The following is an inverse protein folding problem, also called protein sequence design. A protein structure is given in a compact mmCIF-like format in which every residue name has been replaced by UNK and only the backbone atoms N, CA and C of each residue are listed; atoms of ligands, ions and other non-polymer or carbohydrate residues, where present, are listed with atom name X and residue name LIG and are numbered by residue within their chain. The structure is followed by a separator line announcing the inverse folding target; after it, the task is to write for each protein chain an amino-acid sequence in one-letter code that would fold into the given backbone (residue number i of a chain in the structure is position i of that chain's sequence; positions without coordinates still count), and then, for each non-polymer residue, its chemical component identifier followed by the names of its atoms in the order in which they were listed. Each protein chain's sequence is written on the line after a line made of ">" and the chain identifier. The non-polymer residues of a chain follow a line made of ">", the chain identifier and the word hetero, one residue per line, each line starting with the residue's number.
data_IF_387118774572
#
_entry.id   IF_387118774572
#
_cell.length_a   1.000
_cell.length_b   1.000
_cell.length_c   1.000
_cell.angle_alpha   90.00
_cell.angle_beta   90.00
_cell.angle_gamma   90.00
#
_symmetry.space_group_name_H-M   'P 1'
#
loop_
_entity.id
_entity.type
_entity.pdbx_description
1 polymer ?
#
# COMPACT_ATOMS: atom_id res chain seq x y z
N UNK A 1 33.35 -22.94 6.52
CA UNK A 1 34.05 -23.40 5.16
C UNK A 1 33.31 -22.62 3.78
N UNK A 2 34.12 -22.21 3.04
CA UNK A 2 33.96 -21.49 1.53
C UNK A 2 33.27 -22.42 0.56
N UNK A 3 31.99 -22.79 1.26
CA UNK A 3 31.41 -23.09 -0.43
C UNK A 3 30.87 -22.41 -1.25
N UNK A 4 31.68 -22.35 -2.59
CA UNK A 4 31.51 -21.11 -3.56
C UNK A 4 29.73 -21.48 -3.75
N UNK A 5 29.82 -19.84 -3.56
CA UNK A 5 28.32 -19.13 -4.35
C UNK A 5 28.14 -19.83 -5.80
N UNK A 6 27.80 -20.95 -6.36
CA UNK A 6 27.50 -20.82 -7.37
C UNK A 6 26.40 -19.43 -7.54
N UNK A 7 26.82 -18.87 -8.84
CA UNK A 7 25.72 -17.53 -9.03
C UNK A 7 25.34 -18.58 -9.52
N UNK A 8 23.90 -18.60 -9.12
CA UNK A 8 23.45 -19.10 -10.42
C UNK A 8 22.55 -17.77 -10.56
N UNK A 9 23.32 -17.65 -11.65
CA UNK A 9 23.02 -16.76 -12.86
C UNK A 9 21.51 -17.45 -13.52
N UNK A 10 21.11 -17.27 -12.39
CA UNK A 10 19.20 -17.70 -13.21
C UNK A 10 18.87 -16.56 -14.21
N UNK A 11 19.29 -16.83 -15.36
CA UNK A 11 18.78 -15.95 -16.82
C UNK A 11 16.96 -15.73 -16.18
N UNK A 12 16.88 -14.50 -16.00
CA UNK A 12 15.47 -13.93 -15.51
C UNK A 12 15.06 -14.44 -17.12
N UNK A 13 13.73 -14.84 -16.27
CA UNK A 13 12.80 -15.69 -17.40
C UNK A 13 11.75 -15.38 -17.84
N UNK A 14 11.20 -14.19 -16.38
CA UNK A 14 9.79 -13.41 -16.50
C UNK A 14 9.87 -12.31 -15.56
N UNK A 15 9.69 -11.48 -15.58
CA UNK A 15 9.18 -10.11 -14.50
C UNK A 15 7.87 -9.94 -13.97
N UNK A 16 7.97 -9.93 -13.23
CA UNK A 16 6.48 -9.63 -12.02
C UNK A 16 6.61 -7.79 -11.51
N UNK A 17 5.76 -7.50 -12.06
CA UNK A 17 5.56 -5.78 -11.81
C UNK A 17 4.57 -5.74 -11.08
N UNK A 18 4.11 -5.35 -9.90
CA UNK A 18 3.09 -5.34 -8.70
C UNK A 18 3.07 -3.68 -8.28
N UNK A 19 2.05 -3.65 -8.16
CA UNK A 19 1.61 -2.47 -7.95
C UNK A 19 0.16 -2.72 -6.62
N UNK A 20 0.82 -2.27 -5.32
CA UNK A 20 -0.16 -2.65 -4.32
C UNK A 20 -0.63 -1.56 -3.53
N UNK A 21 -2.01 -1.06 -3.54
CA UNK A 21 -3.26 -0.83 -3.21
C UNK A 21 -3.81 -1.12 -1.76
N UNK A 22 -2.73 -0.72 -0.48
CA UNK A 22 -2.92 -1.10 0.97
C UNK A 22 -3.68 0.15 1.43
N UNK A 23 -4.22 -0.21 2.35
CA UNK A 23 -4.24 0.62 3.76
C UNK A 23 -3.64 1.69 4.94
N UNK A 24 -3.54 2.95 4.82
CA UNK A 24 -2.59 3.49 5.97
C UNK A 24 -2.54 3.05 7.44
N UNK A 25 -3.12 1.94 7.62
CA UNK A 25 -3.72 1.36 9.23
C UNK A 25 -1.88 1.50 9.60
N UNK A 26 -1.77 1.57 10.81
CA UNK A 26 -0.47 1.67 11.46
C UNK A 26 -0.07 0.07 11.62
N UNK A 27 -1.07 -0.76 11.51
CA UNK A 27 -0.69 -2.32 11.98
C UNK A 27 -0.46 -3.34 10.76
N UNK A 28 -0.53 -2.81 9.48
CA UNK A 28 -0.32 -2.91 8.11
C UNK A 28 1.22 -3.11 8.15
N UNK A 29 1.52 -4.11 7.32
CA UNK A 29 2.91 -4.57 6.98
C UNK A 29 3.90 -4.13 8.37
N UNK A 30 3.98 -5.54 9.22
CA UNK A 30 4.50 -5.58 10.31
C UNK A 30 6.21 -6.26 9.70
N UNK A 31 6.75 -5.88 10.92
CA UNK A 31 8.10 -6.57 10.66
C UNK A 31 8.48 -8.03 10.15
N UNK A 32 7.63 -8.84 10.55
CA UNK A 32 6.85 -10.09 10.08
C UNK A 32 7.07 -10.63 8.31
N UNK A 33 6.12 -9.78 8.42
CA UNK A 33 5.73 -9.68 6.24
C UNK A 33 6.80 -9.00 6.05
N UNK A 34 7.42 -7.73 6.26
CA UNK A 34 8.45 -7.46 5.60
C UNK A 34 9.59 -7.91 5.54
N UNK A 35 9.99 -8.84 6.13
CA UNK A 35 10.86 -9.59 6.29
C UNK A 35 11.28 -11.47 4.99
N UNK A 36 9.65 -11.70 5.79
CA UNK A 36 8.75 -12.14 4.85
C UNK A 36 8.68 -12.26 3.29
N UNK A 37 8.54 -10.93 3.18
CA UNK A 37 8.24 -10.05 1.58
C UNK A 37 9.93 -10.45 0.86
N UNK A 38 10.58 -10.02 1.66
CA UNK A 38 12.23 -9.52 1.53
C UNK A 38 13.06 -10.84 0.60
N UNK A 39 12.77 -11.49 1.88
CA UNK A 39 12.90 -13.43 1.51
C UNK A 39 12.45 -13.97 0.51
N UNK A 40 11.19 -13.49 -0.23
CA UNK A 40 10.07 -14.22 -0.98
C UNK A 40 10.96 -13.89 -2.36
N UNK A 41 11.33 -12.16 -2.38
CA UNK A 41 11.82 -11.41 -3.90
C UNK A 41 13.18 -12.75 -3.71
N UNK A 42 13.81 -12.78 -2.94
CA UNK A 42 15.51 -13.32 -3.21
C UNK A 42 14.73 -15.24 -3.80
N UNK A 43 13.69 -15.95 -3.08
CA UNK A 43 13.42 -16.96 -3.59
C UNK A 43 12.37 -17.04 -4.76
N UNK A 44 11.86 -16.04 -5.53
CA UNK A 44 11.33 -16.32 -6.62
C UNK A 44 12.81 -15.76 -7.87
N UNK A 45 13.76 -14.64 -7.40
CA UNK A 45 14.33 -14.22 -8.41
C UNK A 45 15.27 -16.11 -8.32
N UNK A 46 15.85 -16.43 -7.73
CA UNK A 46 16.12 -18.27 -7.49
C UNK A 46 15.42 -18.93 -8.45
N UNK A 47 14.31 -19.04 -8.65
CA UNK A 47 14.11 -19.45 -10.18
C UNK A 47 13.30 -18.72 -11.19
N UNK A 48 14.05 -18.11 -11.34
CA UNK A 48 14.26 -17.16 -12.52
C UNK A 48 13.06 -16.17 -13.17
N UNK A 49 12.42 -15.43 -11.89
CA UNK A 49 11.36 -14.30 -11.95
C UNK A 49 12.09 -13.07 -10.87
N UNK A 50 12.40 -12.36 -11.77
CA UNK A 50 12.61 -10.89 -11.10
C UNK A 50 11.30 -10.01 -10.75
N UNK A 51 10.98 -10.23 -9.30
CA UNK A 51 9.77 -9.15 -8.95
C UNK A 51 10.04 -7.51 -8.54
N UNK A 52 9.22 -6.74 -9.19
CA UNK A 52 8.89 -5.19 -8.60
C UNK A 52 8.00 -4.91 -8.00
N UNK A 53 8.25 -4.04 -7.18
CA UNK A 53 7.11 -4.48 -5.40
C UNK A 53 6.97 -2.68 -5.69
N UNK A 54 5.98 -1.95 -5.55
CA UNK A 54 5.39 -0.91 -5.71
C UNK A 54 4.18 -0.70 -4.58
N UNK A 55 4.54 0.29 -3.48
CA UNK A 55 3.50 0.25 -3.23
C UNK A 55 2.55 1.26 -2.52
N UNK A 56 1.45 1.52 -2.86
CA UNK A 56 0.40 3.06 -2.60
C UNK A 56 -0.36 2.92 -1.62
N UNK A 57 -0.54 3.26 -0.52
CA UNK A 57 -0.61 3.41 0.51
C UNK A 57 -2.09 4.59 1.09
N UNK A 58 -2.91 4.34 1.40
CA UNK A 58 -4.30 5.21 1.18
C UNK A 58 -5.66 4.75 2.50
N UNK A 59 -5.60 5.40 3.41
CA UNK A 59 -6.80 4.72 4.57
C UNK A 59 -8.22 4.33 3.97
N UNK A 60 -8.47 3.20 3.88
CA UNK A 60 -9.41 2.70 3.29
C UNK A 60 -9.46 1.74 2.07
N UNK A 61 -8.52 2.53 1.60
CA UNK A 61 -7.88 1.79 0.18
C UNK A 61 -9.03 2.64 -0.89
N UNK A 62 -9.61 3.57 -0.85
CA UNK A 62 -10.86 4.54 -1.59
C UNK A 62 -9.59 4.71 -3.00
N UNK A 63 -10.28 4.07 -4.23
CA UNK A 63 -9.68 4.83 -5.39
C UNK A 63 -10.55 5.58 -5.75
N UNK A 64 -10.41 6.84 -4.95
CA UNK A 64 -10.81 7.94 -6.29
C UNK A 64 -9.97 8.68 -7.16
N UNK A 65 -10.34 9.75 -7.80
CA UNK A 65 -10.03 10.23 -9.34
C UNK A 65 -8.16 10.32 -8.98
N UNK A 66 -8.11 11.29 -8.06
CA UNK A 66 -6.89 11.74 -7.69
C UNK A 66 -5.64 10.50 -7.68
N UNK A 67 -6.40 9.17 -6.43
CA UNK A 67 -5.73 8.06 -5.99
C UNK A 67 -5.30 7.14 -7.71
N UNK A 68 -6.44 7.20 -8.56
CA UNK A 68 -6.18 6.42 -9.92
C UNK A 68 -5.51 7.00 -10.39
N UNK A 69 -5.18 8.37 -10.54
CA UNK A 69 -4.47 9.37 -11.43
C UNK A 69 -3.19 9.29 -10.89
N UNK A 70 -2.87 8.99 -9.63
CA UNK A 70 -1.72 8.90 -9.08
C UNK A 70 -1.32 7.19 -9.53
N UNK A 71 -1.78 6.20 -8.98
CA UNK A 71 -1.74 4.51 -9.67
C UNK A 71 -1.18 5.11 -11.33
N UNK A 72 -2.26 5.34 -12.20
CA UNK A 72 -1.64 5.30 -13.53
C UNK A 72 -0.25 5.99 -14.18
N UNK A 73 -0.06 7.48 -13.47
CA UNK A 73 1.29 8.06 -13.69
C UNK A 73 2.14 7.22 -13.16
N UNK A 74 2.22 6.66 -11.88
CA UNK A 74 2.95 5.80 -11.16
C UNK A 74 3.50 4.64 -12.23
N UNK A 75 2.48 4.03 -12.77
CA UNK A 75 2.90 2.99 -13.86
C UNK A 75 3.37 3.25 -15.12
N UNK A 76 2.66 4.34 -15.72
CA UNK A 76 3.52 4.85 -17.46
C UNK A 76 5.18 5.08 -16.68
N UNK A 77 4.97 5.89 -15.97
CA UNK A 77 6.97 6.55 -15.38
C UNK A 77 7.57 4.68 -14.90
N UNK A 78 6.93 4.29 -14.33
CA UNK A 78 7.52 2.85 -14.20
C UNK A 78 7.52 1.66 -15.62
N UNK A 79 6.72 1.62 -16.38
CA UNK A 79 6.74 1.13 -17.24
C UNK A 79 7.39 1.84 -18.48
N UNK A 80 7.34 3.35 -18.81
CA UNK A 80 8.43 3.68 -19.45
C UNK A 80 9.86 3.50 -18.75
N UNK A 81 10.48 3.52 -17.64
CA UNK A 81 11.38 3.39 -17.45
C UNK A 81 11.91 2.24 -16.95
N UNK A 82 11.20 1.30 -16.66
CA UNK A 82 11.55 -0.47 -16.64
C UNK A 82 11.58 -0.80 -17.91
N UNK A 83 10.89 -0.11 -18.90
CA UNK A 83 11.41 -0.40 -20.38
C UNK A 83 13.06 -0.28 -20.47
N UNK A 84 13.41 0.64 -20.45
CA UNK A 84 14.66 1.61 -20.73
C UNK A 84 15.14 0.58 -20.01
N UNK A 85 15.24 0.36 -18.61
CA UNK A 85 15.82 -0.29 -17.95
C UNK A 85 16.15 -2.14 -17.70
N UNK A 86 15.07 -2.69 -17.96
CA UNK A 86 14.75 -3.97 -18.14
C UNK A 86 15.03 -4.83 -19.71
N UNK A 87 14.50 -4.19 -20.73
CA UNK A 87 14.75 -4.66 -22.17
C UNK A 87 16.54 -4.16 -22.41
N UNK A 88 17.03 -3.24 -21.89
CA UNK A 88 18.19 -2.92 -22.57
C UNK A 88 19.23 -4.06 -22.18
N UNK A 89 19.09 -4.31 -20.69
CA UNK A 89 20.11 -4.66 -20.39
C UNK A 89 20.08 -6.58 -20.67
N UNK A 90 18.60 -7.07 -21.22
CA UNK A 90 18.61 -8.17 -21.69
C UNK A 90 18.27 -8.58 -22.75
N UNK A 91 18.78 -7.90 -23.69
CA UNK A 91 18.18 -7.90 -24.90
C UNK A 91 18.99 -8.99 -25.51
N UNK A 92 20.32 -9.38 -24.69
CA UNK A 92 21.03 -10.25 -25.39
C UNK A 92 21.14 -11.52 -24.90
N UNK A 93 20.46 -11.29 -23.87
CA UNK A 93 20.23 -12.66 -22.82
C UNK A 93 19.50 -13.51 -23.46
N UNK A 94 18.17 -13.08 -23.63
CA UNK A 94 17.10 -13.85 -24.19
C UNK A 94 17.28 -14.54 -25.86
N UNK A 95 17.45 -16.24 -25.87
CA UNK A 95 17.37 -16.44 -27.28
C UNK A 95 16.50 -16.35 -28.32
N UNK A 96 15.43 -15.93 -28.05
CA UNK A 96 14.30 -15.20 -28.70
C UNK A 96 13.60 -13.73 -28.54
N UNK A 97 14.08 -12.67 -27.73
CA UNK A 97 14.56 -11.33 -27.54
C UNK A 97 13.43 -10.89 -26.63
N UNK A 98 12.63 -11.53 -25.95
CA UNK A 98 11.73 -10.61 -25.23
C UNK A 98 11.44 -11.94 -23.85
N UNK A 99 11.62 -11.11 -22.88
CA UNK A 99 11.12 -11.60 -21.20
C UNK A 99 10.06 -11.30 -21.22
N UNK A 100 8.94 -11.84 -20.86
CA UNK A 100 7.43 -12.09 -20.03
C UNK A 100 7.35 -10.71 -19.00
N UNK A 101 6.59 -9.97 -19.44
CA UNK A 101 5.93 -9.18 -18.04
C UNK A 101 4.98 -9.57 -17.77
N UNK A 102 4.79 -9.91 -16.24
CA UNK A 102 3.50 -9.44 -15.88
C UNK A 102 2.86 -8.13 -15.54
N UNK A 103 2.34 -8.38 -15.31
CA UNK A 103 1.76 -6.50 -14.05
C UNK A 103 0.09 -6.53 -13.53
N UNK A 104 0.75 -7.09 -12.45
CA UNK A 104 -0.56 -6.57 -11.34
C UNK A 104 -0.92 -5.54 -11.00
N UNK A 105 -2.21 -5.44 -10.33
CA UNK A 105 -2.85 -4.42 -9.25
C UNK A 105 -2.64 -5.20 -8.11
N UNK A 106 -2.73 -4.93 -7.11
CA UNK A 106 -3.15 -5.71 -5.45
C UNK A 106 -4.06 -4.91 -5.11
N UNK A 107 -4.86 -4.94 -4.92
CA UNK A 107 -6.39 -3.85 -4.00
C UNK A 107 -6.49 -4.77 -2.85
N UNK A 108 -5.78 -4.57 -1.69
CA UNK A 108 -6.32 -4.79 -0.39
C UNK A 108 -6.14 -4.64 0.91
N UNK A 109 -7.65 -4.26 0.94
CA UNK A 109 -8.33 -3.72 2.15
C UNK A 109 -7.77 -4.90 3.64
N UNK A 110 -8.11 -4.36 4.86
CA UNK A 110 -8.39 -5.12 5.87
C UNK A 110 -9.45 -5.13 6.85
N UNK A 111 -9.91 -6.17 7.03
CA UNK A 111 -10.99 -6.45 8.14
C UNK A 111 -10.63 -7.70 9.22
N UNK A 112 -11.49 -7.78 10.06
CA UNK A 112 -11.81 -9.24 11.09
C UNK A 112 -12.79 -9.82 10.05
N UNK A 113 -12.42 -10.54 8.91
CA UNK A 113 -12.48 -11.54 7.66
C UNK A 113 -12.12 -13.01 8.08
N UNK A 114 -12.88 -13.66 7.71
CA UNK A 114 -12.28 -15.49 7.81
C UNK A 114 -13.12 -15.97 6.50
N UNK A 115 -12.76 -17.13 6.46
CA UNK A 115 -13.58 -17.71 5.75
C UNK A 115 -14.79 -19.05 6.54
N UNK A 116 -15.78 -18.78 6.03
CA UNK A 116 -16.84 -19.78 6.46
C UNK A 116 -16.28 -21.22 6.80
N UNK A 117 -17.26 -22.19 7.56
CA UNK A 117 -16.69 -23.29 7.72
C UNK A 117 -16.85 -24.08 6.20
N UNK A 118 -15.87 -25.37 6.22
CA UNK A 118 -16.35 -26.06 5.13
C UNK A 118 -15.63 -25.49 3.47
N UNK A 119 -15.44 -23.90 3.33
CA UNK A 119 -14.83 -23.56 2.69
C UNK A 119 -13.58 -23.75 2.64
N UNK A 120 -12.93 -24.28 1.12
CA UNK A 120 -11.35 -24.56 0.51
C UNK A 120 -10.46 -23.67 1.16
N UNK A 121 -9.66 -24.03 1.96
CA UNK A 121 -8.23 -22.66 2.52
C UNK A 121 -7.27 -22.93 1.34
N UNK A 122 -7.32 -23.51 0.52
CA UNK A 122 -6.23 -23.92 -0.29
C UNK A 122 -6.82 -22.95 -1.39
N UNK A 123 -7.58 -22.64 -1.55
CA UNK A 123 -8.11 -21.93 -3.21
C UNK A 123 -7.50 -20.51 -2.99
N UNK A 124 -6.92 -20.35 -3.79
CA UNK A 124 -5.85 -19.09 -4.63
C UNK A 124 -7.23 -17.83 -4.08
N UNK A 125 -8.72 -17.99 -4.79
CA UNK A 125 -9.49 -17.26 -4.82
C UNK A 125 -10.85 -18.00 -4.10
N UNK A 126 -11.62 -17.23 -3.44
CA UNK A 126 -12.95 -17.61 -2.72
C UNK A 126 -13.84 -16.69 -3.54
N UNK A 127 -15.05 -17.36 -3.18
CA UNK A 127 -16.19 -16.56 -3.71
C UNK A 127 -16.70 -15.56 -2.62
N UNK A 128 -17.09 -14.07 -2.82
CA UNK A 128 -17.38 -13.44 -1.80
C UNK A 128 -18.59 -14.12 -0.81
N UNK A 129 -19.49 -15.17 -1.18
CA UNK A 129 -20.40 -15.37 -0.33
C UNK A 129 -19.58 -16.71 1.00
N UNK A 130 -18.16 -16.64 0.43
CA UNK A 130 -17.60 -17.51 1.98
C UNK A 130 -16.93 -16.78 2.60
N UNK A 131 -17.11 -15.87 2.58
CA UNK A 131 -16.13 -14.59 3.28
C UNK A 131 -17.64 -14.02 4.40
N UNK A 132 -16.62 -14.13 5.77
CA UNK A 132 -17.78 -13.91 7.18
C UNK A 132 -17.15 -12.62 8.00
N UNK A 133 -17.54 -11.73 7.99
CA UNK A 133 -16.67 -10.31 8.45
C UNK A 133 -17.26 -10.52 9.97
N UNK A 134 -16.72 -9.72 10.87
CA UNK A 134 -17.15 -9.69 12.46
C UNK A 134 -17.36 -8.04 12.41
N UNK A 135 -18.12 -7.74 12.34
CA UNK A 135 -18.69 -5.71 12.56
C UNK A 135 -18.17 -4.80 13.47
N UNK A 136 -17.83 -5.17 14.83
CA UNK A 136 -17.57 -4.57 15.97
C UNK A 136 -16.08 -5.07 16.15
N UNK A 137 -15.17 -5.51 15.38
CA UNK A 137 -14.33 -5.77 15.37
C UNK A 137 -12.93 -4.69 15.47
N UNK A 138 -12.07 -4.39 16.67
CA UNK A 138 -10.79 -3.46 16.66
C UNK A 138 -9.96 -3.50 15.59
N UNK A 139 -9.86 -4.39 14.66
CA UNK A 139 -9.20 -4.45 13.48
C UNK A 139 -9.76 -4.51 12.71
N UNK A 140 -11.15 -3.96 12.37
CA UNK A 140 -12.02 -3.54 10.77
C UNK A 140 -11.13 -2.09 10.32
N UNK A 141 -11.40 -1.43 9.56
CA UNK A 141 -11.07 -0.27 9.16
C UNK A 141 -11.42 0.68 9.42
N UNK A 142 -10.77 1.57 10.38
CA UNK A 142 -11.50 3.01 10.71
C UNK A 142 -12.12 3.97 10.17
N UNK A 143 -12.03 3.57 8.84
CA UNK A 143 -13.03 4.25 7.45
C UNK A 143 -14.26 3.47 7.18
N UNK A 144 -14.35 2.91 7.75
CA UNK A 144 -15.98 2.51 8.49
C UNK A 144 -16.46 3.18 8.91
N UNK A 145 -16.10 4.59 9.49
CA UNK A 145 -16.53 5.85 9.82
C UNK A 145 -16.40 7.03 9.40
N UNK A 146 -15.68 7.04 8.23
CA UNK A 146 -15.67 7.75 6.91
C UNK A 146 -16.37 9.05 7.22
N UNK A 147 -17.92 8.46 7.12
CA UNK A 147 -19.10 9.97 7.32
C UNK A 147 -18.69 11.20 8.39
N UNK A 148 -18.37 9.80 9.44
CA UNK A 148 -18.60 10.87 11.31
C UNK A 148 -16.84 11.54 11.04
N UNK A 149 -16.00 11.19 10.44
CA UNK A 149 -14.35 11.75 10.66
C UNK A 149 -14.73 12.70 9.72
N UNK A 150 -15.59 13.15 8.67
CA UNK A 150 -16.20 13.94 7.69
C UNK A 150 -16.77 14.92 8.31
N UNK A 151 -17.70 14.56 8.75
CA UNK A 151 -18.98 15.69 9.91
C UNK A 151 -17.79 16.36 10.78
N UNK A 152 -17.46 15.75 11.46
CA UNK A 152 -16.42 15.91 12.31
C UNK A 152 -15.30 17.20 11.62
N UNK A 153 -14.74 16.77 10.75
CA UNK A 153 -13.63 17.92 9.57
C UNK A 153 -14.36 18.97 9.11
N UNK A 154 -15.90 19.02 8.72
CA UNK A 154 -16.61 20.15 8.85
C UNK A 154 -16.60 21.14 9.74
N UNK A 155 -17.28 20.50 10.92
CA UNK A 155 -17.40 21.48 12.15
C UNK A 155 -16.41 22.26 12.26
N UNK A 156 -15.38 21.17 12.33
CA UNK A 156 -13.66 21.93 12.22
C UNK A 156 -13.34 23.35 11.73
N UNK A 157 -13.67 22.87 10.06
CA UNK A 157 -13.41 23.80 9.20
C UNK A 157 -14.14 25.42 9.12
N UNK A 158 -15.59 24.97 9.75
CA UNK A 158 -16.72 25.87 9.93
C UNK A 158 -16.20 27.05 10.42
N UNK A 159 -15.96 28.47 9.69
CA UNK A 159 -15.55 29.75 10.35
C UNK A 159 -14.28 30.39 10.15
N UNK A 160 -13.54 29.01 9.58
CA UNK A 160 -12.11 29.38 9.93
C UNK A 160 -11.32 29.31 8.66
N UNK A 161 -11.58 28.56 7.77
CA UNK A 161 -11.31 28.27 6.47
C UNK A 161 -11.54 29.51 5.31
N UNK A 162 -10.99 30.58 4.88
CA UNK A 162 -11.16 31.12 3.66
C UNK A 162 -10.30 31.28 2.56
N UNK A 163 -10.71 31.02 1.70
CA UNK A 163 -10.00 31.63 0.49
C UNK A 163 -10.64 33.06 -0.66
N UNK A 164 -9.43 33.95 -1.01
CA UNK A 164 -9.98 34.67 -2.05
C UNK A 164 -10.35 34.59 -3.61
N UNK A 165 -11.16 34.54 -3.95
CA UNK A 165 -11.38 34.18 -5.52
C UNK A 165 -11.85 35.59 -6.38
N UNK A 166 -11.00 35.92 -6.56
CA UNK A 166 -10.92 37.55 -7.55
C UNK A 166 -11.31 38.16 -6.06
N UNK A 167 -12.47 38.76 -6.14
CA UNK A 167 -13.25 40.09 -5.25
C UNK A 167 -13.87 39.22 -4.48
N UNK A 168 -13.84 38.26 -4.13
CA UNK A 168 -14.86 37.95 -3.56
C UNK A 168 -13.75 36.88 -2.01
N UNK A 169 -13.91 36.97 -0.92
CA UNK A 169 -14.09 35.85 0.03
C UNK A 169 -14.57 34.68 0.52
N UNK A 170 -14.56 33.41 0.18
CA UNK A 170 -15.16 32.51 0.42
C UNK A 170 -15.16 31.59 1.91
N UNK A 171 -15.77 31.92 2.55
CA UNK A 171 -15.09 31.28 3.77
C UNK A 171 -16.31 29.94 4.25
N UNK A 172 -15.64 28.89 4.54
CA UNK A 172 -16.72 27.75 5.10
C UNK A 172 -17.29 27.52 6.06
N UNK A 173 -18.72 27.87 5.79
CA UNK A 173 -19.68 27.70 6.81
C UNK A 173 -21.08 26.26 6.83
N UNK A 174 -20.71 25.83 5.94
CA UNK A 174 -21.07 24.87 5.36
C UNK A 174 -20.87 23.81 4.12
N UNK A 175 -21.68 22.28 3.82
CA UNK A 175 -20.96 21.86 2.67
C UNK A 175 -20.78 23.04 1.41
N UNK A 176 -21.81 23.97 0.93
CA UNK A 176 -21.80 24.09 -0.28
C UNK A 176 -20.83 25.25 -0.76
N UNK A 177 -20.39 26.24 0.80
CA UNK A 177 -19.22 27.03 0.69
C UNK A 177 -18.07 25.97 1.16
N UNK A 178 -17.80 25.01 1.64
CA UNK A 178 -16.90 23.70 1.33
C UNK A 178 -16.69 23.76 -0.37
N UNK A 179 -18.06 23.31 -0.80
CA UNK A 179 -17.97 22.69 -2.87
C UNK A 179 -16.76 23.82 -3.26
N UNK A 180 -17.57 25.21 -3.21
CA UNK A 180 -16.80 26.59 -3.84
C UNK A 180 -15.48 26.46 -2.93
N UNK A 181 -15.14 26.73 -1.88
CA UNK A 181 -13.96 26.26 -1.33
C UNK A 181 -12.60 26.01 -1.83
N UNK A 182 -13.07 24.36 -2.41
CA UNK A 182 -12.16 23.34 -3.00
C UNK A 182 -12.30 23.76 -4.54
N UNK A 183 -13.45 24.45 -5.53
CA UNK A 183 -13.41 24.71 -6.86
C UNK A 183 -12.09 25.92 -6.63
N UNK A 184 -11.58 26.54 -5.86
CA UNK A 184 -10.99 27.86 -6.03
C UNK A 184 -9.83 26.89 -5.90
N UNK A 185 -9.50 26.19 -4.80
CA UNK A 185 -7.92 25.96 -3.86
C UNK A 185 -7.61 24.45 -4.54
N UNK A 186 -8.21 23.77 -5.16
CA UNK A 186 -7.80 22.41 -5.57
C UNK A 186 -8.54 21.77 -6.90
N UNK A 187 -8.63 23.34 -8.16
CA UNK A 187 -9.04 23.36 -9.09
C UNK A 187 -10.07 21.76 -9.21
N UNK A 188 -10.85 21.90 -8.55
CA UNK A 188 -12.16 20.96 -8.24
C UNK A 188 -13.44 21.22 -9.32
N UNK A 189 -13.23 20.94 -10.37
CA UNK A 189 -14.65 21.09 -11.67
C UNK A 189 -15.78 19.97 -11.61
N UNK A 190 -15.61 19.25 -10.37
CA UNK A 190 -17.06 18.76 -9.68
C UNK A 190 -16.86 17.48 -8.77
N UNK A 191 -18.82 16.98 -8.56
CA UNK A 191 -19.63 16.36 -7.69
C UNK A 191 -19.25 16.49 -6.50
N UNK A 192 -20.07 16.39 -5.48
CA UNK A 192 -20.94 16.99 -4.49
C UNK A 192 -19.80 16.00 -3.37
N UNK A 193 -19.11 16.89 -2.42
CA UNK A 193 -18.57 16.68 -1.15
C UNK A 193 -18.93 15.47 -0.64
N UNK A 194 -19.67 15.03 -0.36
CA UNK A 194 -20.57 13.61 -0.06
C UNK A 194 -20.87 12.38 -0.88
N UNK A 195 -20.50 12.90 -2.18
CA UNK A 195 -20.77 11.58 -2.90
C UNK A 195 -18.91 11.49 -2.96
N UNK A 196 -18.01 11.88 -2.23
CA UNK A 196 -16.85 11.75 -2.61
C UNK A 196 -16.49 10.69 -1.13
N UNK A 197 -17.23 11.15 0.17
CA UNK A 197 -16.73 10.43 1.39
C UNK A 197 -18.16 8.83 2.02
N UNK A 198 -17.53 7.63 1.38
CA UNK A 198 -18.48 6.86 1.70
C UNK A 198 -17.67 5.72 3.09
N UNK A 199 -18.80 5.94 3.99
CA UNK A 199 -17.85 5.00 4.44
C UNK A 199 -17.84 2.97 4.22
N UNK A 200 -17.13 2.47 4.75
CA UNK A 200 -17.09 1.06 4.35
C UNK A 200 -17.77 0.36 5.52
N UNK A 201 -18.92 0.21 4.42
CA UNK A 201 -20.05 -0.29 5.41
C UNK A 201 -19.86 -2.15 5.09
N UNK A 202 -19.67 -2.80 4.20
CA UNK A 202 -19.32 -3.85 3.53
C UNK A 202 -17.71 -4.07 3.18
N UNK A 203 -16.83 -4.98 3.82
CA UNK A 203 -15.21 -4.49 3.32
C UNK A 203 -15.30 -5.61 2.26
N UNK A 204 -16.45 -6.69 1.77
CA UNK A 204 -16.00 -7.40 0.52
C UNK A 204 -16.63 -6.84 -0.70
N UNK A 205 -17.59 -5.83 -0.35
CA UNK A 205 -17.99 -5.13 -1.80
C UNK A 205 -17.29 -4.04 -1.91
N UNK A 206 -16.77 -3.03 -0.81
CA UNK A 206 -15.78 -2.18 -0.73
C UNK A 206 -14.98 -2.53 -1.57
N UNK A 207 -14.04 -3.73 -1.36
CA UNK A 207 -12.51 -3.67 -2.36
C UNK A 207 -12.97 -4.36 -3.44
N UNK A 208 -13.80 -5.16 -3.54
CA UNK A 208 -14.34 -5.01 -5.22
C UNK A 208 -14.83 -4.05 -5.77
N UNK A 209 -15.52 -3.32 -5.19
CA UNK A 209 -15.76 -1.84 -5.88
C UNK A 209 -14.76 -0.99 -6.59
N UNK A 210 -13.58 -1.03 -5.27
CA UNK A 210 -12.57 -0.46 -5.52
C UNK A 210 -11.27 -0.88 -6.50
N UNK A 211 -11.49 -2.00 -7.01
CA UNK A 211 -10.66 -2.75 -8.05
C UNK A 211 -11.24 -2.87 -8.81
N UNK A 212 -12.71 -2.70 -9.37
CA UNK A 212 -13.82 -2.43 -10.38
C UNK A 212 -13.30 -0.64 -10.67
N UNK A 213 -13.11 -0.15 -10.16
CA UNK A 213 -12.77 1.20 -10.65
C UNK A 213 -11.96 1.65 -11.16
N UNK A 214 -10.83 0.58 -10.54
CA UNK A 214 -9.20 0.93 -11.29
C UNK A 214 -9.27 0.11 -12.35
N UNK A 215 -9.81 -0.83 -12.52
CA UNK A 215 -10.13 -1.61 -13.84
C UNK A 215 -11.11 -1.07 -15.04
N UNK A 216 -11.83 -0.07 -14.78
CA UNK A 216 -12.62 0.69 -15.62
C UNK A 216 -11.48 1.76 -16.10
N UNK A 217 -10.73 2.23 -15.29
CA UNK A 217 -9.53 3.49 -15.51
C UNK A 217 -8.78 2.62 -16.51
N UNK A 218 -8.02 1.36 -16.24
CA UNK A 218 -6.90 0.84 -16.90
C UNK A 218 -7.53 0.50 -18.21
N UNK A 219 -8.64 0.26 -17.94
CA UNK A 219 -9.38 0.01 -19.21
C UNK A 219 -9.53 0.87 -20.62
N UNK A 220 -9.53 2.18 -19.76
CA UNK A 220 -9.16 3.81 -20.45
C UNK A 220 -10.98 3.91 -21.02
N UNK A 221 -11.24 4.92 -21.87
CA UNK A 221 -12.25 5.60 -22.38
C UNK A 221 -12.88 5.33 -23.50
N UNK A 222 -14.34 4.68 -23.48
CA UNK A 222 -14.92 4.17 -24.51
C UNK A 222 -14.24 4.49 -25.91
N UNK A 223 -14.31 3.54 -27.14
CA UNK A 223 -14.28 4.42 -28.25
C UNK A 223 -15.47 5.62 -28.92
N UNK A 224 -14.66 7.28 -28.98
CA UNK A 224 -15.46 8.21 -28.94
C UNK A 224 -15.53 9.12 -27.86
N UNK A 225 -14.85 8.80 -26.81
CA UNK A 225 -14.86 9.34 -25.50
C UNK A 225 -13.75 10.22 -25.75
N UNK A 226 -13.72 11.37 -25.15
CA UNK A 226 -12.13 12.19 -25.55
C UNK A 226 -11.26 11.91 -24.15
N UNK A 227 -10.36 11.62 -24.51
CA UNK A 227 -9.28 10.72 -23.98
C UNK A 227 -8.50 11.88 -23.18
N UNK A 228 -8.56 12.36 -21.71
CA UNK A 228 -8.04 12.89 -20.76
C UNK A 228 -6.60 12.59 -20.48
N UNK A 229 -6.10 13.60 -21.23
CA UNK A 229 -4.35 13.80 -21.20
C UNK A 229 -3.58 12.52 -20.80
N UNK A 230 -3.64 11.68 -19.84
CA UNK A 230 -2.86 11.05 -18.72
C UNK A 230 -2.35 9.79 -18.85
N UNK A 231 -3.26 9.12 -20.16
CA UNK A 231 -2.78 7.40 -20.92
C UNK A 231 -1.61 8.08 -21.73
N UNK A 232 -1.57 8.82 -21.86
CA UNK A 232 -0.77 8.62 -23.33
C UNK A 232 0.90 9.34 -22.69
N UNK A 233 1.45 8.92 -21.72
CA UNK A 233 2.97 9.33 -22.24
C UNK A 233 3.79 8.20 -22.69
N UNK A 234 4.83 8.89 -23.54
CA UNK A 234 5.97 8.23 -24.68
C UNK A 234 5.49 7.16 -25.65
N UNK A 235 4.13 7.32 -25.82
CA UNK A 235 3.74 6.58 -27.28
C UNK A 235 3.00 5.52 -26.91
N UNK A 236 3.32 5.12 -25.77
CA UNK A 236 2.48 3.69 -25.12
C UNK A 236 0.94 4.52 -24.15
N UNK A 237 -0.47 3.53 -24.38
CA UNK A 237 -1.22 3.46 -23.79
C UNK A 237 -1.28 2.41 -22.70
N UNK A 238 -1.62 2.53 -21.33
CA UNK A 238 -2.09 1.28 -20.09
C UNK A 238 -2.71 0.46 -20.64
N UNK A 239 -3.87 0.94 -21.17
CA UNK A 239 -5.17 -0.43 -22.34
C UNK A 239 -4.21 -1.15 -23.12
N UNK A 240 -3.08 -0.87 -23.50
CA UNK A 240 -2.12 -1.64 -23.99
C UNK A 240 -1.19 -2.83 -23.31
N UNK A 241 -1.36 -2.30 -22.34
CA UNK A 241 -0.93 -3.37 -21.00
C UNK A 241 -1.71 -4.45 -20.77
N UNK A 242 -1.46 -6.14 -20.74
CA UNK A 242 -2.15 -6.67 -20.39
C UNK A 242 -2.39 -6.57 -18.32
N UNK A 243 -3.27 -5.72 -17.94
CA UNK A 243 -3.13 -5.70 -16.62
C UNK A 243 -4.19 -6.63 -16.36
N UNK A 244 -3.70 -7.44 -14.74
CA UNK A 244 -4.54 -7.74 -13.64
C UNK A 244 -4.62 -6.79 -12.57
N UNK A 245 -5.93 -7.08 -12.16
CA UNK A 245 -5.81 -6.45 -11.24
C UNK A 245 -6.80 -7.59 -9.76
N UNK A 246 -6.15 -7.78 -8.88
CA UNK A 246 -6.81 -8.84 -7.44
C UNK A 246 -7.00 -7.68 -6.56
N UNK A 247 -8.32 -8.52 -5.42
CA UNK A 247 -8.94 -7.91 -4.94
C UNK A 247 -9.20 -9.10 -3.78
N UNK A 248 -8.51 -7.99 -2.61
CA UNK A 248 -8.04 -9.10 -1.06
C UNK A 248 -8.92 -8.39 0.14
N UNK A 249 -8.77 -9.28 1.09
CA UNK A 249 -9.54 -8.73 2.32
C UNK A 249 -8.18 -9.23 3.18
N UNK A 250 -7.31 -8.47 4.03
CA UNK A 250 -6.49 -8.87 5.04
C UNK A 250 -6.88 -8.98 6.26
N UNK A 251 -6.71 -10.20 6.93
CA UNK A 251 -7.17 -10.59 8.38
C UNK A 251 -5.84 -9.96 8.89
N UNK A 252 -5.56 -9.15 9.35
CA UNK A 252 -4.22 -8.67 10.58
C UNK A 252 -3.89 -9.59 11.53
N UNK A 253 -5.27 -10.28 12.50
CA UNK A 253 -5.23 -11.27 13.79
C UNK A 253 -4.50 -12.20 13.08
N UNK A 254 -4.81 -13.17 11.81
CA UNK A 254 -4.38 -14.09 11.71
C UNK A 254 -3.50 -13.79 10.34
N UNK A 255 -3.49 -13.04 9.66
CA UNK A 255 -1.98 -12.57 8.25
C UNK A 255 -2.67 -13.51 7.25
N UNK A 256 -4.23 -13.93 7.33
CA UNK A 256 -4.94 -14.21 6.15
C UNK A 256 -4.59 -13.58 5.04
N UNK A 257 -5.00 -13.73 4.06
CA UNK A 257 -5.15 -12.64 2.65
C UNK A 257 -6.46 -13.54 1.93
N UNK A 258 -7.69 -13.08 2.31
CA UNK A 258 -8.79 -13.96 1.34
C UNK A 258 -9.01 -12.92 -0.19
N UNK A 259 -8.79 -13.97 -0.84
CA UNK A 259 -8.54 -13.14 -1.99
C UNK A 259 -10.29 -13.51 -2.67
N UNK A 260 -11.07 -12.60 -3.00
CA UNK A 260 -12.42 -12.49 -3.67
C UNK A 260 -12.40 -11.88 -4.79
N UNK A 261 -11.68 -11.56 -6.13
CA UNK A 261 -11.61 -11.27 -7.34
C UNK A 261 -12.12 -11.72 -8.37
N UNK A 262 -12.19 -12.99 -7.99
CA UNK A 262 -12.53 -14.18 -9.10
C UNK A 262 -11.46 -14.33 -10.05
N UNK A 263 -10.76 -14.13 -9.83
CA UNK A 263 -9.11 -14.53 -10.82
C UNK A 263 -8.21 -15.44 -10.44
N UNK A 264 -8.43 -16.75 -10.68
CA UNK A 264 -7.96 -18.05 -9.78
C UNK A 264 -6.98 -18.68 -10.96
N UNK A 265 -6.16 -17.36 -11.70
CA UNK A 265 -5.54 -17.65 -13.17
C UNK A 265 -4.26 -17.19 -12.73
N UNK A 266 -4.18 -16.00 -12.32
CA UNK A 266 -3.11 -14.95 -11.62
C UNK A 266 -2.92 -15.45 -10.15
N UNK A 267 -1.78 -16.12 -10.05
CA UNK A 267 -1.02 -16.67 -8.51
C UNK A 267 0.39 -15.77 -8.75
N UNK A 268 0.64 -15.01 -7.77
CA UNK A 268 1.50 -14.22 -7.27
C UNK A 268 2.22 -14.36 -6.12
N UNK A 269 3.78 -13.27 -6.39
CA UNK A 269 4.35 -13.56 -4.93
C UNK A 269 3.30 -13.38 -4.05
N UNK A 270 2.63 -11.84 -3.81
CA UNK A 270 1.90 -11.35 -3.26
C UNK A 270 1.19 -12.96 -2.06
N UNK A 271 0.22 -13.87 -2.66
CA UNK A 271 -0.31 -14.68 -2.11
C UNK A 271 0.41 -16.00 -1.67
N UNK A 272 1.87 -16.08 -2.00
CA UNK A 272 3.16 -16.85 -0.85
C UNK A 272 3.57 -15.95 0.19
N UNK A 273 3.34 -14.69 -0.21
CA UNK A 273 3.56 -13.84 1.23
C UNK A 273 2.89 -13.83 2.21
N UNK A 274 1.33 -14.13 1.93
CA UNK A 274 0.30 -13.93 2.57
C UNK A 274 0.36 -15.44 3.50
N UNK A 275 0.64 -16.04 2.55
CA UNK A 275 0.43 -17.64 3.24
C UNK A 275 1.77 -17.99 3.77
N UNK A 276 2.60 -17.79 3.82
CA UNK A 276 4.02 -17.49 4.66
C UNK A 276 3.80 -16.41 5.98
N UNK A 277 3.42 -15.49 5.94
CA UNK A 277 3.31 -14.70 6.70
C UNK A 277 1.91 -15.14 8.03
N UNK A 278 1.16 -15.83 7.22
CA UNK A 278 -0.22 -17.10 8.41
C UNK A 278 0.61 -17.77 8.60
N UNK A 279 1.21 -18.72 8.04
CA UNK A 279 2.11 -19.92 8.41
C UNK A 279 2.75 -19.74 9.78
N UNK A 280 3.97 -18.26 9.52
CA UNK A 280 4.65 -17.88 10.68
C UNK A 280 3.67 -17.46 11.96
N UNK A 281 2.62 -16.81 11.50
CA UNK A 281 1.94 -15.53 12.73
C UNK A 281 1.31 -17.03 13.32
N UNK A 282 0.42 -18.31 12.72
CA UNK A 282 0.01 -19.43 13.18
C UNK A 282 0.83 -20.24 14.36
N UNK A 283 2.06 -20.08 14.16
CA UNK A 283 3.25 -20.38 15.41
C UNK A 283 3.38 -19.49 16.57
N UNK A 284 3.29 -18.45 16.34
CA UNK A 284 3.76 -17.20 17.38
C UNK A 284 2.61 -17.38 18.86
N UNK A 285 3.12 -17.19 19.81
CA UNK A 285 2.36 -17.24 21.21
C UNK A 285 1.16 -15.83 20.94
N UNK A 286 -0.13 -16.16 21.89
CA UNK A 286 -0.99 -15.04 21.44
C UNK A 286 -0.36 -14.08 21.82
N UNK A 287 0.60 -14.12 23.01
CA UNK A 287 1.38 -12.80 23.83
C UNK A 287 2.28 -11.81 23.19
N UNK A 288 2.55 -13.21 22.25
CA UNK A 288 3.95 -12.35 21.18
C UNK A 288 3.59 -10.58 20.89
N UNK A 289 4.42 -9.99 20.84
CA UNK A 289 4.41 -8.47 20.50
C UNK A 289 3.53 -8.09 19.08
N UNK A 290 4.02 -9.12 18.24
CA UNK A 290 3.58 -8.85 16.84
C UNK A 290 2.50 -9.27 16.56
N UNK A 291 1.63 -10.40 17.59
CA UNK A 291 0.10 -10.46 17.47
C UNK A 291 -0.64 -10.12 18.14
N UNK A 292 -0.38 -9.74 19.17
CA UNK A 292 -0.97 -8.46 20.19
C UNK A 292 -1.56 -7.35 19.54
N UNK A 293 -0.40 -6.51 18.69
CA UNK A 293 -0.02 -4.94 18.45
C UNK A 293 -1.53 -5.26 17.43
N UNK A 294 -1.23 -6.48 16.08
CA UNK A 294 -1.83 -6.51 14.89
C UNK A 294 -3.71 -6.20 15.52
N UNK A 295 -4.04 -6.89 16.62
CA UNK A 295 -5.45 -7.21 17.49
C UNK A 295 -5.60 -5.82 18.13
N UNK A 296 -5.10 -4.97 18.70
CA UNK A 296 -5.45 -4.02 19.41
C UNK A 296 -6.11 -3.09 18.14
N UNK A 297 -6.77 -1.88 19.03
CA UNK A 297 -7.02 -0.67 18.21
C UNK A 297 -5.88 -0.07 18.03
N UNK A 298 -5.66 0.74 16.71
CA UNK A 298 -4.30 1.82 16.19
C UNK A 298 -4.13 2.56 17.08
N UNK A 299 -2.73 2.48 17.52
CA UNK A 299 -2.50 4.22 18.23
C UNK A 299 -0.69 4.39 17.74
N UNK A 300 -1.03 4.84 16.07
CA UNK A 300 0.23 5.31 15.83
C UNK A 300 1.20 6.68 16.32
N UNK A 301 2.18 6.58 17.12
CA UNK A 301 2.79 7.57 17.27
C UNK A 301 3.14 8.46 16.11
N UNK A 302 3.33 8.35 15.21
CA UNK A 302 3.39 9.02 13.98
C UNK A 302 3.11 8.97 12.88
N UNK A 303 2.37 10.01 11.49
CA UNK A 303 1.87 10.39 10.44
C UNK A 303 3.03 10.19 9.49
N UNK A 304 2.77 9.29 8.03
CA UNK A 304 4.43 9.24 7.42
C UNK A 304 3.57 9.60 6.27
N UNK A 305 4.10 10.55 5.44
CA UNK A 305 3.53 10.58 3.89
C UNK A 305 4.81 10.52 3.55
N UNK A 306 5.22 9.43 2.51
CA UNK A 306 5.96 8.83 1.78
C UNK A 306 5.44 9.06 0.26
N UNK A 307 7.00 8.65 -0.45
CA UNK A 307 7.04 8.48 -2.09
C UNK A 307 6.42 6.93 -2.05
N UNK A 308 6.08 6.15 -2.72
CA UNK A 308 5.30 5.21 -3.43
C UNK A 308 6.47 4.33 -3.71
N UNK A 309 7.63 5.40 -4.25
CA UNK A 309 9.14 4.26 -4.98
C UNK A 309 10.30 4.22 -3.58
N UNK A 310 9.71 4.76 -2.19
CA UNK A 310 10.42 3.68 -1.36
C UNK A 310 9.66 2.69 -1.17
N UNK A 311 10.81 1.66 -0.82
CA UNK A 311 10.10 0.22 -0.45
C UNK A 311 9.65 0.02 0.77
N UNK A 312 10.40 0.23 1.79
CA UNK A 312 9.87 -0.11 3.55
C UNK A 312 10.04 1.42 3.71
N UNK A 313 8.76 2.31 3.67
CA UNK A 313 8.77 3.74 3.93
C UNK A 313 8.54 3.40 5.69
N UNK A 314 7.82 2.83 6.59
CA UNK A 314 7.98 2.79 7.95
C UNK A 314 8.99 2.14 8.75
N UNK A 315 9.78 1.04 7.79
CA UNK A 315 11.31 0.45 8.57
C UNK A 315 12.00 1.80 8.76
N UNK A 316 11.97 2.55 7.29
CA UNK A 316 12.99 3.15 7.10
C UNK A 316 12.33 4.69 7.99
N UNK A 317 12.05 5.04 8.42
CA UNK A 317 11.28 6.10 9.68
C UNK A 317 12.17 5.53 11.12
N UNK A 318 12.04 4.48 11.25
CA UNK A 318 11.94 3.47 12.66
C UNK A 318 13.38 3.77 12.18
N UNK A 319 14.17 3.15 11.79
CA UNK A 319 15.83 3.15 11.78
C UNK A 319 16.13 4.89 11.88
N UNK A 320 15.56 5.72 11.37
CA UNK A 320 16.10 7.20 11.53
C UNK A 320 15.68 7.62 12.80
N UNK A 321 14.50 7.16 13.46
CA UNK A 321 14.26 7.76 14.99
C UNK A 321 14.58 6.68 15.82
N UNK A 322 15.67 5.87 16.20
CA UNK A 322 16.21 4.97 16.33
C UNK A 322 16.89 5.39 18.04
N UNK A 323 17.85 6.76 17.21
CA UNK A 323 19.08 7.24 17.93
C UNK A 323 18.34 8.57 18.80
N UNK A 324 17.16 9.30 18.91
CA UNK A 324 16.26 10.28 19.47
C UNK A 324 14.71 9.25 20.20
N UNK A 325 14.22 8.46 19.79
CA UNK A 325 13.29 7.93 20.88
C UNK A 325 11.58 8.53 20.51
N UNK A 326 11.16 9.40 19.14
CA UNK A 326 9.85 9.56 19.58
C UNK A 326 9.04 8.75 18.32
N UNK A 327 9.81 7.68 17.71
CA UNK A 327 8.89 6.71 17.24
C UNK A 327 9.48 5.07 17.30
N UNK A 328 9.11 4.53 18.17
CA UNK A 328 10.20 3.27 18.72
C UNK A 328 9.49 1.79 18.49
N UNK A 329 8.92 1.77 17.79
CA UNK A 329 7.68 0.51 17.51
C UNK A 329 7.24 -0.13 16.43
N UNK A 330 7.49 -1.07 15.75
CA UNK A 330 6.73 -1.66 14.79
C UNK A 330 5.60 -2.04 14.75
N UNK A 331 4.84 -1.05 13.57
CA UNK A 331 3.44 -0.99 14.13
C UNK A 331 2.82 0.51 14.84
N UNK A 332 3.65 1.30 14.58
CA UNK A 332 3.24 2.73 15.42
C UNK A 332 3.59 3.75 14.62
N UNK A 333 3.44 3.21 13.34
CA UNK A 333 3.47 4.72 11.86
C UNK A 333 2.39 4.44 11.09
N UNK A 334 1.16 5.25 10.98
CA UNK A 334 0.12 5.86 10.04
C UNK A 334 0.87 6.00 8.76
N UNK A 335 0.46 5.74 7.83
CA UNK A 335 1.19 5.84 6.78
C UNK A 335 0.38 6.45 5.35
N UNK A 336 1.04 7.32 4.31
CA UNK A 336 0.18 7.36 3.26
C UNK A 336 1.06 7.41 2.04
N UNK A 337 0.69 7.03 1.26
CA UNK A 337 1.94 7.27 -0.29
C UNK A 337 1.17 7.23 -1.19
N UNK A 338 1.44 8.02 -2.21
CA UNK A 338 1.10 7.88 -3.48
C UNK A 338 1.73 8.92 -4.56
N UNK A 339 1.82 9.10 -5.24
CA UNK A 339 2.28 9.56 -6.90
C UNK A 339 1.35 11.21 -6.79
N UNK A 340 0.06 11.20 -6.27
CA UNK A 340 -0.56 12.59 -5.85
C UNK A 340 0.30 13.24 -4.89
N UNK A 341 0.80 12.65 -3.95
CA UNK A 341 1.16 13.33 -2.63
C UNK A 341 2.47 14.11 -2.92
N UNK A 342 3.16 13.57 -3.95
CA UNK A 342 4.53 13.78 -4.36
C UNK A 342 4.64 15.04 -5.15
N UNK A 343 3.52 15.57 -5.78
CA UNK A 343 3.39 16.33 -7.26
C UNK A 343 3.32 17.79 -6.76
N UNK A 344 3.46 19.05 -6.37
CA UNK A 344 3.23 19.83 -5.87
C UNK A 344 2.61 21.16 -6.25
N UNK A 345 2.00 20.42 -7.57
CA UNK A 345 1.28 21.58 -8.45
C UNK A 345 -0.31 20.96 -7.75
N UNK A 346 -0.57 19.67 -7.81
CA UNK A 346 -1.55 18.85 -7.53
C UNK A 346 -2.37 19.06 -5.80
N UNK A 347 -3.38 19.17 -5.55
CA UNK A 347 -4.10 19.30 -4.10
C UNK A 347 -3.75 17.90 -3.64
N UNK A 348 -3.88 18.05 -2.11
CA UNK A 348 -4.61 16.44 -1.57
C UNK A 348 -6.21 16.19 -2.33
N UNK A 349 -6.28 14.99 -2.45
CA UNK A 349 -7.51 14.17 -2.63
C UNK A 349 -8.01 14.69 -1.49
N UNK A 350 -9.83 14.37 -1.19
CA UNK A 350 -10.86 14.17 -0.04
C UNK A 350 -10.19 13.17 0.85
N UNK A 351 -9.83 11.78 0.41
CA UNK A 351 -9.46 10.74 1.44
C UNK A 351 -8.00 10.96 1.75
N UNK A 352 -7.02 11.54 1.39
CA UNK A 352 -5.74 12.55 1.54
C UNK A 352 -6.28 12.89 3.27
N UNK A 353 -6.91 14.52 2.80
CA UNK A 353 -7.47 15.55 3.70
C UNK A 353 -8.03 14.52 4.73
N UNK A 354 -8.36 13.90 4.59
CA UNK A 354 -9.59 13.58 5.70
C UNK A 354 -8.52 11.70 6.78
N UNK A 355 -7.69 11.40 5.65
CA UNK A 355 -6.81 10.76 6.46
C UNK A 355 -5.98 11.33 7.33
N UNK A 356 -5.70 12.43 7.02
CA UNK A 356 -4.47 13.70 7.45
C UNK A 356 -5.33 14.16 8.86
N UNK A 357 -6.71 14.17 8.55
CA UNK A 357 -7.31 14.90 9.98
C UNK A 357 -7.46 13.83 10.91
N UNK A 358 -8.29 12.67 10.31
CA UNK A 358 -8.53 11.40 11.45
C UNK A 358 -7.48 10.81 12.08
N UNK A 359 -5.95 10.90 11.36
CA UNK A 359 -4.98 10.59 11.87
C UNK A 359 -4.45 12.07 13.20
N UNK A 360 -4.73 12.76 12.79
CA UNK A 360 -4.38 13.87 13.81
C UNK A 360 -5.43 14.12 15.49
N UNK A 361 -6.72 13.81 14.66
CA UNK A 361 -7.89 14.49 15.68
C UNK A 361 -8.14 13.17 16.25
N UNK A 362 -8.40 12.25 15.55
CA UNK A 362 -8.89 10.79 16.08
C UNK A 362 -7.93 10.01 16.65
N UNK A 363 -6.72 9.63 15.90
CA UNK A 363 -5.49 8.59 16.15
C UNK A 363 -4.51 9.48 17.28
N UNK A 364 -4.60 10.76 17.53
CA UNK A 364 -3.88 11.74 18.52
C UNK A 364 -2.82 11.91 18.26
N UNK A 365 -2.12 11.64 16.76
CA UNK A 365 -0.84 11.68 16.24
C UNK A 365 -0.71 13.59 16.32
N UNK A 366 0.87 13.42 16.57
CA UNK A 366 1.35 14.99 17.10
C UNK A 366 2.50 15.13 16.25
N UNK A 367 3.47 13.74 15.65
CA UNK A 367 4.15 13.96 14.93
C UNK A 367 4.08 13.53 13.15
N UNK A 368 4.56 14.51 12.04
CA UNK A 368 4.53 14.33 10.90
C UNK A 368 5.43 14.03 10.20
N UNK A 369 5.45 13.06 9.58
CA UNK A 369 7.33 12.67 8.84
C UNK A 369 6.85 12.77 7.49
N UNK A 370 7.96 13.34 6.81
CA UNK A 370 8.02 13.48 5.33
C UNK A 370 8.75 12.58 4.55
N UNK A 371 8.38 11.51 3.77
CA UNK A 371 9.76 11.00 3.22
C UNK A 371 9.40 10.72 1.39
N UNK A 372 10.41 11.14 0.58
CA UNK A 372 10.55 11.43 -0.63
C UNK A 372 11.60 10.06 -1.19
N UNK A 373 11.76 9.79 -2.30
CA UNK A 373 12.77 9.35 -2.94
C UNK A 373 13.97 10.18 -3.12
N UNK A 374 13.83 11.27 -2.71
CA UNK A 374 15.26 12.55 -2.81
C UNK A 374 14.57 14.03 -2.35
N UNK A 375 15.44 14.55 -2.49
CA UNK A 375 15.38 15.90 -1.89
C UNK A 375 14.33 16.50 -2.09
N UNK A 376 14.60 16.96 -3.36
CA UNK A 376 13.96 17.69 -4.11
C UNK A 376 11.99 16.52 -4.36
N UNK A 377 12.11 15.80 -3.54
CA UNK A 377 10.60 15.49 -3.64
C UNK A 377 9.97 15.44 -1.89
N UNK A 378 11.21 15.33 -0.95
CA UNK A 378 10.45 16.12 0.06
C UNK A 378 10.55 17.11 0.69
N UNK A 379 11.12 18.39 -0.20
CA UNK A 379 10.62 19.19 -0.75
C UNK A 379 9.06 19.78 -0.77
N UNK A 380 9.34 19.04 -2.42
CA UNK A 380 8.02 19.33 -2.99
C UNK A 380 6.50 18.89 -1.95
N UNK A 381 6.92 17.53 -1.55
CA UNK A 381 5.64 17.27 -0.76
C UNK A 381 5.66 18.31 0.65
N UNK A 382 6.82 18.97 1.20
CA UNK A 382 6.73 19.81 2.47
C UNK A 382 5.96 21.32 1.79
N UNK A 383 6.03 21.29 0.90
CA UNK A 383 5.39 22.83 0.14
C UNK A 383 4.08 22.70 -0.02
N UNK A 384 3.54 21.65 -0.54
CA UNK A 384 2.61 21.08 -0.97
C UNK A 384 1.75 21.17 0.38
N UNK A 385 2.10 20.63 1.01
CA UNK A 385 2.11 20.15 2.30
C UNK A 385 1.44 21.54 3.64
N UNK A 386 2.50 22.85 3.21
CA UNK A 386 2.19 23.89 3.96
C UNK A 386 1.23 24.71 2.93
N UNK A 387 0.76 24.53 1.55
CA UNK A 387 -0.06 25.49 0.39
C UNK A 387 -1.18 25.21 0.68
N UNK A 388 -1.41 23.41 1.06
CA UNK A 388 -2.75 23.17 1.14
C UNK A 388 -3.81 23.39 2.55
N UNK A 389 -4.65 24.29 2.28
CA UNK A 389 -5.57 25.22 3.27
C UNK A 389 -5.74 24.58 4.66
N UNK A 390 -6.51 23.28 4.25
CA UNK A 390 -6.96 22.52 4.96
C UNK A 390 -5.69 21.85 5.81
N UNK A 391 -4.90 21.33 4.87
CA UNK A 391 -3.80 20.80 6.10
C UNK A 391 -2.97 21.89 6.55
N UNK A 392 -2.80 23.36 6.15
CA UNK A 392 -2.35 24.07 6.90
C UNK A 392 -2.95 24.06 8.81
N UNK A 393 -4.20 24.33 8.18
CA UNK A 393 -5.09 24.82 9.26
C UNK A 393 -5.19 23.10 10.73
N UNK A 394 -5.09 22.54 10.18
CA UNK A 394 -5.18 20.88 10.74
C UNK A 394 -3.87 21.14 11.73
N UNK A 395 -2.66 21.17 10.76
CA UNK A 395 -1.17 21.35 11.40
C UNK A 395 -1.24 22.25 12.45
N UNK A 396 -1.54 23.47 12.25
CA UNK A 396 -1.33 24.71 13.29
C UNK A 396 -2.24 24.51 14.58
N UNK A 397 -3.36 23.79 14.23
CA UNK A 397 -4.45 24.24 15.25
C UNK A 397 -4.18 22.66 16.42
N UNK A 398 -3.88 21.68 15.54
CA UNK A 398 -3.36 20.44 16.47
C UNK A 398 -2.16 20.35 16.79
N UNK A 399 -1.17 21.74 17.00
CA UNK A 399 0.17 21.55 17.39
C UNK A 399 1.09 20.82 16.68
N UNK A 400 0.69 19.98 15.69
CA UNK A 400 1.45 18.85 14.44
C UNK A 400 3.15 19.68 14.56
N UNK A 401 3.96 18.71 15.02
CA UNK A 401 5.46 18.80 14.38
C UNK A 401 5.59 17.99 12.90
N UNK A 402 6.23 19.19 11.88
CA UNK A 402 6.57 18.45 10.47
C UNK A 402 7.45 18.51 10.56
N UNK A 403 8.17 16.94 10.09
CA UNK A 403 9.83 16.62 10.04
C UNK A 403 9.88 15.90 8.39
N UNK A 404 11.31 16.20 8.23
CA UNK A 404 11.88 15.89 7.17
C UNK A 404 12.61 14.60 7.20
N UNK A 405 12.72 14.26 6.55
CA UNK A 405 13.65 12.67 6.40
C UNK A 405 14.64 12.80 5.82
N UNK A 406 15.51 12.53 6.16
CA UNK A 406 17.11 12.58 4.41
C UNK A 406 17.13 11.35 3.70
N UNK A 407 17.26 11.81 2.47
CA UNK A 407 17.43 10.74 1.65
C UNK A 407 18.72 10.04 1.88
N UNK A 408 19.60 10.60 2.66
CA UNK A 408 20.98 9.61 2.94
C UNK A 408 20.75 8.86 4.28
N UNK A 409 19.69 8.81 4.43
CA UNK A 409 19.42 7.84 5.40
C UNK A 409 18.09 6.65 4.80
N UNK A 410 17.77 6.86 3.70
CA UNK A 410 17.18 5.81 2.94
C UNK A 410 18.13 5.20 1.89
N UNK A 411 18.48 4.36 2.62
CA UNK A 411 19.40 3.50 2.33
C UNK A 411 20.51 2.70 3.20
N UNK A 412 20.13 3.30 4.26
CA UNK A 412 21.18 2.78 5.54
C UNK A 412 20.43 1.27 5.34
N UNK A 413 21.16 0.17 5.82
CA UNK A 413 20.01 -1.13 5.84
C UNK A 413 19.59 -0.54 7.34
N UNK A 414 18.18 -1.02 7.63
CA UNK A 414 18.12 -0.92 9.25
C UNK A 414 18.55 -1.95 9.67
N UNK A 415 19.34 -1.56 10.96
CA UNK A 415 19.82 -2.15 11.60
C UNK A 415 18.85 -3.07 12.53
N UNK A 416 18.03 -3.74 12.05
CA UNK A 416 16.46 -4.59 12.28
C UNK A 416 17.11 -4.79 13.46
N UNK A 417 15.95 -4.35 15.08
CA UNK A 417 16.49 -4.74 15.99
C UNK A 417 16.63 -6.70 15.80
N UNK A 418 17.60 -7.08 16.56
CA UNK A 418 17.99 -8.87 16.27
C UNK A 418 16.38 -9.54 16.60
N UNK A 419 16.23 -10.51 15.45
CA UNK A 419 15.24 -11.21 15.89
C UNK A 419 15.00 -11.84 17.15
N UNK A 420 13.66 -11.75 17.57
CA UNK A 420 13.53 -11.82 18.83
C UNK A 420 13.75 -13.54 18.59
N UNK A 421 14.63 -13.91 20.03
CA UNK A 421 15.04 -15.03 19.78
C UNK A 421 13.85 -15.94 20.13
N UNK A 422 12.84 -15.90 20.75
CA UNK A 422 11.31 -16.22 20.98
C UNK A 422 10.72 -16.43 19.36
N UNK A 423 10.64 -15.98 18.61
CA UNK A 423 10.40 -15.83 17.10
C UNK A 423 10.76 -16.50 16.50
N UNK A 424 12.49 -17.02 16.47
CA UNK A 424 13.44 -17.82 15.64
C UNK A 424 12.48 -19.11 15.18
N UNK A 425 12.44 -20.07 16.41
CA UNK A 425 11.44 -20.54 15.99
C UNK A 425 10.38 -20.95 15.56
N UNK A 426 9.73 -20.39 15.87
CA UNK A 426 7.98 -20.04 14.93
C UNK A 426 8.60 -19.91 13.51
N UNK A 427 9.48 -18.83 13.79
CA UNK A 427 9.89 -18.68 12.23
C UNK A 427 10.26 -19.73 11.13
N UNK A 428 10.91 -20.58 11.44
CA UNK A 428 11.45 -21.49 10.82
C UNK A 428 10.33 -23.02 10.79
N UNK A 429 9.79 -22.92 11.89
CA UNK A 429 8.25 -23.81 11.99
C UNK A 429 7.42 -23.13 11.20
N UNK A 430 7.24 -21.82 10.99
CA UNK A 430 6.24 -21.28 10.10
C UNK A 430 7.19 -21.37 8.76
N UNK A 431 8.15 -21.47 8.67
CA UNK A 431 8.30 -21.25 6.94
C UNK A 431 8.80 -23.32 6.65
N UNK A 432 9.07 -23.98 7.66
CA UNK A 432 8.52 -25.17 6.97
C UNK A 432 6.84 -25.62 6.81
N UNK A 433 6.03 -24.99 7.69
CA UNK A 433 4.87 -25.56 7.41
C UNK A 433 4.70 -24.89 6.07
N UNK A 434 4.49 -23.66 5.28
CA UNK A 434 4.52 -23.09 4.87
C UNK A 434 5.36 -24.04 3.48
N UNK A 435 6.46 -24.75 3.33
CA UNK A 435 7.14 -25.17 2.18
C UNK A 435 6.52 -26.81 2.06
N UNK A 436 6.13 -27.03 3.29
CA UNK A 436 5.18 -28.15 3.18
C UNK A 436 4.12 -28.51 2.25
N UNK A 437 3.09 -27.18 2.42
CA UNK A 437 1.86 -26.92 1.70
C UNK A 437 2.38 -26.01 1.06
N UNK A 438 3.21 -25.89 0.23
CA UNK A 438 3.10 -25.03 -1.41
C UNK A 438 2.11 -24.92 -2.29
N UNK A 439 1.25 -23.74 -2.52
CA UNK A 439 0.74 -23.89 -3.31
C UNK A 439 0.53 -24.35 -4.66
N UNK A 440 -0.74 -25.09 -5.58
CA UNK A 440 0.07 -25.88 -6.76
C UNK A 440 0.59 -25.04 -7.69
N UNK A 441 0.20 -23.38 -7.69
CA UNK A 441 0.22 -22.37 -8.57
C UNK A 441 1.40 -21.82 -8.08
N UNK A 442 2.52 -21.88 -7.18
CA UNK A 442 3.15 -21.40 -6.69
C UNK A 442 4.52 -21.74 -8.02
N UNK A 443 5.36 -21.13 -8.70
CA UNK A 443 6.47 -21.07 -8.81
C UNK A 443 7.58 -22.05 -8.31
N UNK A 444 7.77 -21.71 -6.58
CA UNK A 444 8.56 -22.22 -6.05
C UNK A 444 8.45 -24.12 -6.37
N UNK A 445 7.51 -24.62 -6.39
CA UNK A 445 7.28 -25.52 -6.75
C UNK A 445 8.15 -26.63 -8.07
N UNK A 446 9.25 -25.29 -8.58
CA UNK A 446 10.37 -25.80 -9.70
C UNK A 446 11.43 -25.87 -8.35
N UNK A 447 11.74 -25.74 -7.60
CA UNK A 447 12.85 -25.32 -7.04
C UNK A 447 12.89 -27.03 -6.88
N UNK A 448 14.80 -27.44 -7.12
CA UNK A 448 14.92 -29.06 -6.35
C UNK A 448 14.06 -29.21 -5.03
N UNK A 449 13.79 -30.63 -4.53
CA UNK A 449 13.65 -30.55 -3.30
C UNK A 449 14.43 -30.22 -1.67
N UNK A 450 16.34 -30.80 -2.47
CA UNK A 450 16.84 -30.39 -1.73
C UNK A 450 16.93 -28.74 -1.53
N UNK A 451 17.49 -28.16 -2.30
CA UNK A 451 17.07 -26.45 -2.37
C UNK A 451 15.72 -26.11 -1.55
N UNK A 452 14.32 -26.85 -1.43
CA UNK A 452 13.18 -26.12 -0.89
C UNK A 452 13.75 -26.65 0.94
N UNK A 453 14.16 -27.78 1.47
CA UNK A 453 14.96 -28.29 2.62
C UNK A 453 16.35 -27.27 2.88
N UNK A 454 17.08 -26.65 2.26
CA UNK A 454 18.04 -25.82 3.05
C UNK A 454 17.23 -24.18 2.83
N UNK A 455 16.32 -24.18 2.18
CA UNK A 455 15.58 -22.90 2.72
C UNK A 455 14.33 -23.04 3.70
N UNK A 456 14.02 -24.23 3.78
CA UNK A 456 13.49 -24.48 5.71
C UNK A 456 14.23 -24.85 6.86
N UNK A 457 15.68 -24.51 6.53
CA UNK A 457 16.37 -24.59 7.35
C UNK A 457 17.62 -22.87 7.69
N UNK A 458 17.50 -22.62 6.51
CA UNK A 458 18.22 -21.32 6.81
C UNK A 458 17.29 -20.28 6.71
#
# INVERSE_FOLDING_TARGET
>A
MKDSEESVDSKITKVQTIFEYRCGDARDRGDTERRVADGMINQYEAVGIRVIRKSIIGAGVFATADVIDGIMRGMHRKIAKGMEEMWWPFRDAAPAGWIPMDFVLQVNTHADASLREGADKNAAVHPASDVVFKKESSINCGMGHALDVYRDLMEFVKGRLEVRAGDRIIVVHDEDSMREFLRETHAFEGEDPRAFIKPIENHVEHVMRQAGKIEAALAGPRPGEACQSVNVLAGFQLRDVDWTVNAGITNYRTGQVIRIDGNSKVYTIMDDIARMTESILAMLPNSHPEKARRVEAQKPDALLLCSPNVPHPRSTLLSVNSDGARVATPGSVFALSGYDITSPTYPFGPYRVLSIFYAVKHLGVRDLYILGDGEGEVNSMEVKLRRDPICRLIIKEFGVKVHKIDNEMVGRPSSMPPADPFAKDAIIEGRRAFFRNLHPQSPLNRLPQERLKRLCTA
#
